data_IF_490767715379
#
_entry.id   IF_490767715379
#
_cell.length_a   1.000
_cell.length_b   1.000
_cell.length_c   1.000
_cell.angle_alpha   90.00
_cell.angle_beta   90.00
_cell.angle_gamma   90.00
#
_symmetry.space_group_name_H-M   'P 1'
#
loop_
_entity.id
_entity.type
_entity.pdbx_description
1 polymer ?
#
# COMPACT_ATOMS: atom_id res chain seq x y z
N UNK A 1 1.30 -41.35 -10.47
CA UNK A 1 2.35 -41.12 -9.23
C UNK A 1 2.40 -40.19 -8.21
N UNK A 2 0.92 -39.83 -7.91
CA UNK A 2 0.86 -38.79 -6.67
C UNK A 2 0.99 -38.66 -5.65
N UNK A 3 2.21 -38.02 -4.98
CA UNK A 3 3.12 -38.25 -4.21
C UNK A 3 2.88 -38.41 -2.31
N UNK A 4 2.95 -39.50 -1.50
CA UNK A 4 2.34 -40.03 -0.36
C UNK A 4 3.06 -38.89 0.79
N UNK A 5 2.99 -37.55 0.09
CA UNK A 5 3.51 -36.43 1.39
C UNK A 5 2.37 -35.47 2.34
N UNK A 6 0.78 -36.16 1.37
CA UNK A 6 0.08 -35.47 2.32
C UNK A 6 -0.94 -36.70 3.29
N UNK A 7 -0.32 -37.99 3.42
CA UNK A 7 -1.07 -38.84 4.55
C UNK A 7 -0.10 -38.95 5.94
N UNK A 8 1.13 -38.28 5.62
CA UNK A 8 1.83 -38.16 7.04
C UNK A 8 1.76 -37.40 7.91
N UNK A 9 1.29 -36.04 7.52
CA UNK A 9 0.52 -35.33 8.44
C UNK A 9 -0.37 -35.33 8.83
N UNK A 10 -1.51 -36.29 8.62
CA UNK A 10 -2.59 -36.98 9.80
C UNK A 10 -2.50 -37.43 10.66
N UNK A 11 -1.45 -38.10 10.71
CA UNK A 11 -1.72 -39.68 11.79
C UNK A 11 -0.62 -38.80 13.04
N UNK A 12 -0.27 -37.42 13.62
CA UNK A 12 0.51 -37.31 14.56
C UNK A 12 -0.94 -36.43 15.49
N UNK A 13 -1.88 -36.04 15.76
CA UNK A 13 -3.09 -34.91 16.01
C UNK A 13 -3.82 -36.14 16.62
N UNK A 14 -3.84 -37.41 16.82
CA UNK A 14 -4.62 -38.04 17.90
C UNK A 14 -4.26 -37.75 19.26
N UNK A 15 -5.15 -37.23 20.64
CA UNK A 15 -4.58 -37.16 21.57
C UNK A 15 -4.61 -36.17 22.45
N UNK A 16 -5.59 -34.89 21.51
CA UNK A 16 -6.18 -33.78 22.44
C UNK A 16 -7.56 -33.43 22.51
N UNK A 17 -8.60 -33.50 23.76
CA UNK A 17 -9.93 -32.99 23.44
C UNK A 17 -10.50 -31.53 23.39
N UNK A 18 -11.58 -31.44 23.18
CA UNK A 18 -12.29 -30.60 21.87
C UNK A 18 -12.36 -29.22 22.03
N UNK A 19 -11.71 -28.39 21.07
CA UNK A 19 -12.25 -27.16 20.79
C UNK A 19 -11.66 -26.69 19.54
N UNK A 20 -12.91 -27.57 19.13
CA UNK A 20 -12.95 -27.66 17.05
C UNK A 20 -14.16 -27.06 17.13
N UNK A 21 -13.65 -25.42 16.94
CA UNK A 21 -14.42 -24.59 16.39
C UNK A 21 -12.98 -23.74 15.32
N UNK A 22 -12.99 -23.94 14.00
CA UNK A 22 -13.42 -24.32 13.01
C UNK A 22 -12.68 -24.30 11.81
N UNK A 23 -11.57 -25.21 11.74
CA UNK A 23 -10.72 -25.07 10.35
C UNK A 23 -11.11 -25.32 9.16
N UNK A 24 -13.01 -25.77 9.05
CA UNK A 24 -13.31 -24.96 7.41
C UNK A 24 -14.02 -23.99 7.41
N UNK A 25 -14.72 -23.14 8.68
CA UNK A 25 -14.86 -21.61 8.65
C UNK A 25 -13.60 -20.75 8.36
N UNK A 26 -12.38 -21.23 9.36
CA UNK A 26 -11.29 -20.22 8.85
C UNK A 26 -10.87 -20.81 7.50
N UNK A 27 -10.94 -21.41 6.75
CA UNK A 27 -10.40 -21.38 5.10
C UNK A 27 -11.49 -20.76 4.84
N UNK A 28 -12.87 -21.01 5.09
CA UNK A 28 -13.90 -20.08 3.82
C UNK A 28 -13.75 -18.69 4.21
N UNK A 29 -13.87 -18.23 5.41
CA UNK A 29 -13.29 -16.83 5.80
C UNK A 29 -12.09 -16.13 5.41
N UNK A 30 -11.12 -17.24 5.41
CA UNK A 30 -9.59 -16.48 4.33
C UNK A 30 -9.78 -16.26 2.52
N UNK A 31 -10.70 -17.87 2.25
CA UNK A 31 -11.26 -17.49 0.80
C UNK A 31 -12.21 -16.21 0.65
N UNK A 32 -12.57 -15.73 1.59
CA UNK A 32 -13.89 -14.60 1.54
C UNK A 32 -13.24 -12.84 1.59
N UNK A 33 -11.69 -12.92 2.43
CA UNK A 33 -11.13 -12.11 2.49
C UNK A 33 -10.30 -12.07 1.38
N UNK A 34 -9.39 -13.00 0.98
CA UNK A 34 -8.70 -12.44 -0.47
C UNK A 34 -9.65 -11.89 -1.56
N UNK A 35 -10.75 -13.09 -2.13
CA UNK A 35 -11.77 -12.49 -2.73
C UNK A 35 -12.48 -10.76 -2.46
N UNK A 36 -12.33 -10.81 -1.09
CA UNK A 36 -13.03 -8.79 -0.90
C UNK A 36 -11.61 -7.51 -1.00
N UNK A 37 -9.95 -8.69 -0.92
CA UNK A 37 -8.84 -8.09 -1.11
C UNK A 37 -8.50 -7.81 -2.56
N UNK A 38 -8.99 -8.61 -3.58
CA UNK A 38 -9.21 -8.39 -4.85
C UNK A 38 -10.02 -7.70 -5.54
N UNK A 39 -10.96 -7.79 -5.08
CA UNK A 39 -12.35 -6.83 -5.91
C UNK A 39 -12.12 -5.19 -5.06
N UNK A 40 -11.15 -4.99 -4.11
CA UNK A 40 -11.02 -3.62 -3.81
C UNK A 40 -9.73 -2.96 -4.54
N UNK A 41 -8.72 -4.11 -5.25
CA UNK A 41 -7.94 -3.46 -6.25
C UNK A 41 -8.56 -3.18 -7.48
N UNK A 42 -9.70 -3.99 -8.11
CA UNK A 42 -10.79 -3.61 -9.02
C UNK A 42 -10.94 -2.33 -8.87
N UNK A 43 -11.94 -1.88 -7.79
CA UNK A 43 -12.08 -0.89 -7.49
C UNK A 43 -11.41 0.13 -7.56
N UNK A 44 -10.57 0.65 -7.17
CA UNK A 44 -9.46 1.64 -6.89
C UNK A 44 -8.63 1.59 -8.43
N UNK A 45 -8.72 0.58 -8.98
CA UNK A 45 -8.24 0.34 -10.77
C UNK A 45 -8.99 0.94 -11.41
N UNK A 46 -10.22 1.04 -11.59
CA UNK A 46 -11.41 2.02 -12.21
C UNK A 46 -10.83 3.25 -12.20
N UNK A 47 -10.92 3.90 -11.57
CA UNK A 47 -9.98 5.59 -11.16
C UNK A 47 -8.67 5.39 -11.76
N UNK A 48 -7.52 4.58 -12.10
CA UNK A 48 -6.35 4.60 -12.05
C UNK A 48 -6.21 5.51 -13.33
N UNK A 49 -6.60 4.98 -14.36
CA UNK A 49 -6.12 5.40 -15.67
C UNK A 49 -6.46 7.09 -15.85
N UNK A 50 -7.34 7.79 -15.38
CA UNK A 50 -7.16 8.71 -14.67
C UNK A 50 -5.81 9.43 -14.32
N UNK A 51 -5.43 8.63 -13.45
CA UNK A 51 -4.06 9.18 -12.58
C UNK A 51 -3.13 9.05 -14.00
N UNK A 52 -3.14 8.14 -14.19
CA UNK A 52 -2.04 7.77 -15.52
C UNK A 52 -2.22 9.01 -16.81
N UNK A 53 -3.08 9.85 -16.94
CA UNK A 53 -3.38 10.78 -17.85
C UNK A 53 -2.41 11.75 -17.37
N UNK A 54 -2.25 11.84 -16.27
CA UNK A 54 -1.62 13.70 -16.09
C UNK A 54 -1.16 12.90 -14.44
N UNK A 55 0.00 12.42 -14.45
CA UNK A 55 0.41 11.47 -13.35
C UNK A 55 1.25 12.75 -12.43
N UNK A 56 1.95 13.39 -13.26
CA UNK A 56 2.71 14.71 -12.56
C UNK A 56 1.64 15.49 -11.93
N UNK A 57 0.59 15.95 -12.30
CA UNK A 57 -0.40 17.07 -11.82
C UNK A 57 -1.00 15.86 -10.40
N UNK A 58 -1.71 14.90 -10.61
CA UNK A 58 -1.72 14.18 -9.72
C UNK A 58 -1.06 13.65 -8.17
N UNK A 59 0.01 13.52 -8.78
CA UNK A 59 1.23 13.10 -7.83
C UNK A 59 1.47 14.28 -6.76
N UNK A 60 1.53 15.62 -7.57
CA UNK A 60 2.04 16.62 -6.79
C UNK A 60 0.70 17.00 -6.10
N UNK A 61 -0.32 16.79 -6.38
CA UNK A 61 -1.77 17.11 -5.40
C UNK A 61 -1.39 16.40 -4.44
N UNK A 62 -0.77 15.34 -4.78
CA UNK A 62 -1.09 14.13 -3.59
C UNK A 62 0.18 14.56 -2.63
N UNK A 63 1.53 14.76 -3.28
CA UNK A 63 2.55 15.18 -2.27
C UNK A 63 1.99 16.69 -1.56
N UNK A 64 1.65 17.66 -2.44
CA UNK A 64 1.31 18.85 -1.38
C UNK A 64 -0.05 18.55 -0.54
N UNK A 65 -0.71 17.80 -0.66
CA UNK A 65 -2.14 17.11 0.64
C UNK A 65 -0.93 16.87 1.40
N UNK A 66 0.32 15.79 1.53
CA UNK A 66 0.65 14.85 2.05
C UNK A 66 1.73 16.04 3.21
N UNK A 67 2.49 16.84 2.64
CA UNK A 67 3.07 17.99 3.47
C UNK A 67 2.14 18.96 4.18
N UNK A 68 1.39 19.66 3.77
CA UNK A 68 0.73 19.96 4.58
C UNK A 68 -0.61 19.73 5.36
N UNK A 69 -1.15 18.58 5.31
CA UNK A 69 -1.68 17.79 6.04
C UNK A 69 -0.34 17.23 7.60
N UNK A 70 0.67 16.90 7.33
CA UNK A 70 1.44 16.10 7.78
C UNK A 70 3.21 16.43 7.65
N UNK A 71 3.34 18.00 7.87
CA UNK A 71 4.67 18.63 7.40
C UNK A 71 6.02 18.21 8.12
N UNK A 72 6.25 17.23 9.03
CA UNK A 72 7.19 16.53 9.11
C UNK A 72 7.25 15.27 8.38
N UNK A 73 6.89 14.99 7.07
CA UNK A 73 6.66 14.63 6.35
C UNK A 73 7.42 14.61 5.16
N UNK A 74 7.04 15.65 5.17
CA UNK A 74 8.01 17.28 3.69
C UNK A 74 9.84 16.85 4.53
N UNK A 75 10.12 17.01 5.52
CA UNK A 75 11.65 16.80 6.42
C UNK A 75 11.99 15.48 5.29
N UNK A 76 11.60 14.30 4.94
CA UNK A 76 11.91 13.28 4.99
C UNK A 76 12.66 13.12 3.35
N UNK A 77 11.89 14.95 2.70
CA UNK A 77 12.38 14.87 1.32
C UNK A 77 13.58 16.09 1.15
N UNK A 78 14.76 15.88 1.17
CA UNK A 78 16.08 16.71 1.13
C UNK A 78 15.58 18.04 0.60
N UNK A 79 15.57 17.98 -0.67
CA UNK A 79 15.30 18.18 -2.11
C UNK A 79 14.01 19.20 -1.75
N UNK A 80 12.71 19.33 -0.68
CA UNK A 80 11.37 20.01 -0.73
C UNK A 80 11.43 20.39 0.53
N UNK A 81 12.31 20.04 1.68
CA UNK A 81 12.05 20.49 2.77
C UNK A 81 12.58 21.92 3.03
N UNK A 82 13.37 22.87 2.32
CA UNK A 82 13.28 24.20 2.51
C UNK A 82 11.92 24.72 1.67
N UNK A 83 11.33 24.14 0.78
CA UNK A 83 10.45 24.69 0.25
C UNK A 83 9.12 25.17 1.44
N UNK A 84 8.79 26.46 1.34
CA UNK A 84 7.88 27.21 2.25
C UNK A 84 6.44 26.42 1.82
N UNK A 85 5.39 26.22 2.74
CA UNK A 85 4.16 25.90 2.42
C UNK A 85 3.06 26.59 1.01
N UNK A 86 3.11 27.89 1.28
CA UNK A 86 2.80 28.27 0.15
C UNK A 86 3.62 28.57 -1.46
N UNK A 87 4.68 27.68 -1.26
CA UNK A 87 5.05 27.24 -2.39
C UNK A 87 5.30 26.65 -3.03
N UNK A 88 4.39 25.24 -2.39
CA UNK A 88 4.59 24.00 -2.35
C UNK A 88 3.17 23.42 -3.63
N UNK A 89 2.26 24.31 -3.82
CA UNK A 89 0.99 24.05 -4.24
C UNK A 89 1.78 24.21 -6.21
N UNK A 90 1.98 23.92 -7.20
CA UNK A 90 2.64 23.91 -8.20
C UNK A 90 3.88 23.76 -8.42
N UNK A 91 4.44 23.65 -7.72
CA UNK A 91 6.26 22.89 -7.68
C UNK A 91 6.74 22.33 -8.95
N UNK A 92 7.01 22.74 -9.82
CA UNK A 92 7.35 21.41 -10.39
C UNK A 92 8.56 20.48 -10.01
N UNK A 93 9.41 20.83 -9.27
CA UNK A 93 9.75 19.38 -8.52
C UNK A 93 8.90 17.89 -8.10
N UNK A 94 8.36 18.89 -7.19
CA UNK A 94 7.47 18.24 -5.91
C UNK A 94 6.32 17.93 -7.13
N UNK A 95 5.60 18.38 -8.17
CA UNK A 95 4.77 17.49 -8.87
C UNK A 95 5.58 16.61 -9.70
N UNK A 96 6.92 17.04 -10.13
CA UNK A 96 7.63 15.28 -10.79
C UNK A 96 8.14 14.51 -9.71
N UNK A 97 8.25 14.68 -9.18
CA UNK A 97 8.39 13.22 -7.66
C UNK A 97 7.37 13.00 -7.05
N UNK A 98 6.37 13.50 -7.10
CA UNK A 98 4.77 12.92 -6.93
C UNK A 98 4.19 11.85 -7.98
N UNK A 99 4.43 12.57 -9.30
CA UNK A 99 4.63 11.58 -10.82
C UNK A 99 5.57 10.45 -10.96
N UNK A 100 6.60 10.38 -9.93
CA UNK A 100 7.05 8.97 -10.08
C UNK A 100 6.80 8.35 -8.75
N UNK A 101 5.96 9.13 -7.11
CA UNK A 101 5.29 8.32 -6.36
C UNK A 101 3.85 7.50 -7.02
N UNK A 102 3.29 8.04 -7.74
CA UNK A 102 2.04 7.29 -8.31
C UNK A 102 2.26 6.85 -9.71
N UNK A 103 3.15 6.70 -10.38
CA UNK A 103 3.33 5.69 -11.19
C UNK A 103 4.37 4.35 -10.55
N UNK A 104 4.91 4.31 -9.76
CA UNK A 104 5.06 3.45 -8.89
C UNK A 104 3.70 2.50 -8.18
N UNK A 105 3.24 3.44 -7.45
CA UNK A 105 2.09 3.07 -6.41
C UNK A 105 0.68 2.08 -7.75
N UNK A 106 1.06 2.78 -9.01
CA UNK A 106 0.18 2.04 -9.98
C UNK A 106 0.76 0.99 -10.45
N UNK A 107 1.73 0.43 -10.79
CA UNK A 107 2.80 -0.54 -10.55
C UNK A 107 2.63 -1.67 -9.46
N UNK A 108 2.15 -0.87 -8.76
CA UNK A 108 1.96 -2.00 -7.22
C UNK A 108 0.31 -2.57 -7.79
N UNK A 109 -0.32 -1.18 -7.79
CA UNK A 109 -1.71 -1.80 -7.86
C UNK A 109 -2.01 -3.35 -8.95
N UNK A 110 -1.48 -3.17 -10.14
CA UNK A 110 -1.71 -3.45 -11.16
C UNK A 110 -1.39 -4.97 -11.34
N UNK A 111 -0.21 -5.16 -10.06
CA UNK A 111 0.23 -6.49 -9.58
C UNK A 111 -0.48 -7.07 -8.58
N UNK A 112 -1.74 -6.37 -8.15
CA UNK A 112 -2.98 -6.94 -7.13
C UNK A 112 -2.53 -8.39 -5.97
N UNK A 113 -1.76 -7.67 -5.86
CA UNK A 113 -0.77 -8.84 -4.41
C UNK A 113 0.57 -9.40 -5.09
N UNK A 114 0.73 -9.41 -6.26
CA UNK A 114 1.51 -10.36 -6.81
C UNK A 114 2.89 -9.29 -7.36
N UNK A 115 3.18 -8.68 -6.07
CA UNK A 115 4.15 -7.40 -6.19
C UNK A 115 5.51 -7.28 -5.42
N UNK A 116 5.73 -8.78 -5.02
CA UNK A 116 7.20 -9.01 -4.05
C UNK A 116 8.21 -8.28 -5.04
N UNK A 117 8.59 -8.35 -6.45
CA UNK A 117 9.54 -8.36 -6.98
C UNK A 117 9.55 -6.32 -7.39
N UNK A 118 8.65 -5.71 -6.98
CA UNK A 118 7.96 -4.61 -7.39
C UNK A 118 8.41 -3.99 -6.04
N UNK A 119 7.83 -4.82 -4.56
CA UNK A 119 7.63 -3.96 -3.67
C UNK A 119 9.57 -3.93 -2.95
N UNK A 120 10.08 -5.33 -2.89
CA UNK A 120 11.48 -5.61 -2.52
C UNK A 120 12.42 -4.23 -2.54
N UNK A 121 12.73 -3.87 -3.89
CA UNK A 121 13.42 -2.69 -4.04
C UNK A 121 12.67 -1.82 -3.53
N UNK A 122 12.03 -1.43 -3.55
CA UNK A 122 11.28 -0.37 -3.02
C UNK A 122 11.46 0.10 -0.96
N UNK A 123 10.49 -1.03 -0.51
CA UNK A 123 11.24 -0.90 1.05
C UNK A 123 12.47 -1.22 1.39
N UNK A 124 13.21 -1.60 0.11
CA UNK A 124 14.90 -1.50 0.80
C UNK A 124 15.62 -0.56 0.54
N UNK A 125 15.05 0.59 -0.32
CA UNK A 125 15.50 2.01 -0.33
C UNK A 125 14.45 2.65 0.79
N UNK A 126 13.49 2.23 1.39
CA UNK A 126 13.00 3.54 2.14
C UNK A 126 13.30 2.69 3.42
N UNK A 127 13.51 1.79 3.64
CA UNK A 127 14.37 1.07 5.15
C UNK A 127 16.00 1.40 4.87
N UNK A 128 16.61 1.44 4.01
CA UNK A 128 18.27 1.44 4.00
C UNK A 128 18.39 3.01 3.86
N UNK A 129 18.05 3.73 3.09
CA UNK A 129 18.39 4.92 2.81
C UNK A 129 17.60 6.24 2.74
N UNK A 130 16.43 5.91 3.17
CA UNK A 130 15.07 7.24 3.00
C UNK A 130 15.00 6.99 4.15
N UNK A 131 14.87 5.82 5.11
CA UNK A 131 14.63 5.72 6.61
C UNK A 131 13.45 6.03 7.06
N UNK A 132 12.34 5.82 6.22
CA UNK A 132 10.93 6.34 6.24
C UNK A 132 9.88 4.97 7.01
N UNK A 133 9.39 5.53 7.90
CA UNK A 133 8.18 4.76 8.90
C UNK A 133 7.40 4.28 8.06
N UNK A 134 6.87 3.20 8.71
CA UNK A 134 5.67 2.76 8.71
C UNK A 134 4.25 3.41 8.68
N UNK A 135 4.36 4.34 9.27
CA UNK A 135 3.41 5.66 9.62
C UNK A 135 3.42 6.84 8.57
N UNK A 136 4.78 6.95 7.95
CA UNK A 136 4.70 7.80 6.84
C UNK A 136 3.69 7.32 5.42
N UNK A 137 4.00 6.44 5.35
CA UNK A 137 3.01 5.60 4.38
C UNK A 137 1.59 5.56 4.61
N UNK A 138 1.27 5.30 6.09
CA UNK A 138 -0.23 5.78 7.02
C UNK A 138 -0.55 7.06 6.66
N UNK A 139 0.25 8.13 6.79
CA UNK A 139 -0.12 9.47 6.32
C UNK A 139 -0.38 9.59 4.52
N UNK A 140 0.58 8.90 4.43
CA UNK A 140 0.44 9.29 2.59
C UNK A 140 -0.76 8.39 2.28
N UNK A 141 -0.98 7.49 2.21
CA UNK A 141 -2.33 6.60 2.32
C UNK A 141 -3.80 7.78 2.15
N UNK A 142 -3.69 8.33 3.31
CA UNK A 142 -5.00 9.33 3.76
C UNK A 142 -4.34 10.49 3.07
N UNK A 143 -3.49 11.12 2.72
CA UNK A 143 -3.46 12.00 1.90
C UNK A 143 -3.76 11.66 0.24
N UNK A 144 -3.97 10.57 -0.08
CA UNK A 144 -4.38 10.00 -1.52
C UNK A 144 -5.83 9.73 -1.26
N UNK A 145 -6.41 9.63 -0.85
CA UNK A 145 -7.71 9.29 -0.14
C UNK A 145 -8.45 10.46 0.03
N UNK A 146 -8.02 11.65 0.47
CA UNK A 146 -8.52 13.03 0.17
C UNK A 146 -8.57 13.46 -0.86
N UNK A 147 -7.14 13.31 -1.86
CA UNK A 147 -7.30 13.81 -2.99
C UNK A 147 -7.95 13.11 -4.16
N UNK A 148 -8.57 11.99 -3.56
CA UNK A 148 -9.37 11.22 -4.76
C UNK A 148 -10.45 11.17 -4.50
N UNK A 149 -10.70 11.56 -3.66
CA UNK A 149 -12.36 12.12 -3.30
C UNK A 149 -12.60 13.26 -3.44
N UNK A 150 -12.02 14.66 -3.36
CA UNK A 150 -12.27 15.78 -3.62
C UNK A 150 -11.79 15.93 -4.97
N UNK A 151 -11.39 15.28 -5.80
CA UNK A 151 -11.68 15.33 -7.11
C UNK A 151 -12.74 14.17 -7.81
N UNK A 152 -13.39 13.62 -7.01
CA UNK A 152 -14.26 12.89 -7.44
C UNK A 152 -14.04 11.83 -8.07
N UNK A 153 -12.68 10.95 -8.21
CA UNK A 153 -12.24 9.55 -8.64
C UNK A 153 -12.56 9.07 -7.55
N UNK A 154 -13.34 8.59 -6.47
CA UNK A 154 -13.57 7.91 -5.58
C UNK A 154 -14.76 8.20 -4.84
N UNK A 155 -15.95 6.94 -4.75
CA UNK A 155 -16.97 7.19 -4.21
C UNK A 155 -16.54 7.25 -2.52
N UNK A 156 -17.64 6.67 -1.43
CA UNK A 156 -17.27 6.53 -0.24
C UNK A 156 -16.80 4.98 -0.04
N UNK A 157 -17.36 4.05 -1.46
CA UNK A 157 -16.60 2.38 -1.19
C UNK A 157 -15.41 2.44 -1.77
N UNK A 158 -14.85 2.91 -2.62
CA UNK A 158 -13.62 3.22 -3.42
C UNK A 158 -12.72 3.88 -2.65
N UNK A 159 -13.14 5.03 -1.49
CA UNK A 159 -12.17 5.34 -0.65
C UNK A 159 -11.74 4.21 0.43
N UNK A 160 -12.90 3.46 0.98
CA UNK A 160 -12.77 2.32 1.72
C UNK A 160 -11.65 0.90 1.25
N UNK A 161 -11.94 0.88 0.10
CA UNK A 161 -10.91 0.17 -1.31
C UNK A 161 -9.73 0.69 -1.20
N UNK A 162 -9.64 1.57 -1.64
CA UNK A 162 -8.17 2.42 -1.58
C UNK A 162 -7.31 2.46 -0.15
N UNK A 163 -8.26 2.75 1.08
CA UNK A 163 -7.46 2.39 2.26
C UNK A 163 -7.14 1.02 2.52
N UNK A 164 -8.01 0.04 2.20
CA UNK A 164 -7.83 -1.69 2.04
C UNK A 164 -6.71 -1.89 1.45
N UNK A 165 -6.50 -1.46 0.53
CA UNK A 165 -4.99 -1.91 -0.35
C UNK A 165 -3.96 -1.13 -0.19
N UNK A 166 -3.87 0.09 0.34
CA UNK A 166 -2.90 0.76 1.06
C UNK A 166 -2.55 0.29 2.10
N UNK A 167 -3.56 -0.70 3.13
CA UNK A 167 -2.75 -1.49 4.13
C UNK A 167 -2.33 -2.65 4.23
N UNK A 168 -2.36 -3.61 2.78
CA UNK A 168 -1.95 -4.50 2.52
C UNK A 168 -1.03 -4.10 2.22
N UNK A 169 -0.66 -2.96 1.14
CA UNK A 169 0.86 -2.57 0.81
C UNK A 169 1.46 -2.47 1.83
N UNK A 170 1.25 -2.13 3.09
CA UNK A 170 1.83 -1.42 4.06
C UNK A 170 2.33 -2.68 5.00
N UNK A 171 1.03 -3.97 5.57
CA UNK A 171 1.88 -5.29 5.38
C UNK A 171 2.81 -5.30 4.74
N UNK A 172 3.13 -5.89 3.84
CA UNK A 172 3.71 -5.98 2.94
C UNK A 172 5.17 -5.50 3.06
N UNK A 173 5.12 -4.39 3.12
CA UNK A 173 6.56 -3.58 3.55
C UNK A 173 7.05 -3.89 5.10
N UNK A 174 5.84 -3.97 5.73
CA UNK A 174 6.61 -3.92 7.17
C UNK A 174 7.23 -5.46 7.33
N UNK A 175 6.13 -6.90 6.93
CA UNK A 175 7.01 -7.87 6.33
C UNK A 175 8.86 -7.33 5.40
N UNK A 176 9.09 -7.03 4.75
CA UNK A 176 10.24 -6.14 4.08
C UNK A 176 11.15 -5.65 5.02
N UNK A 177 10.35 -4.72 5.96
CA UNK A 177 11.29 -4.00 6.82
C UNK A 177 11.84 -4.95 7.87
N UNK A 178 11.05 -5.95 8.82
CA UNK A 178 11.31 -6.51 9.46
C UNK A 178 12.27 -7.47 9.15
N UNK A 179 12.61 -8.14 7.83
CA UNK A 179 13.74 -9.13 7.14
C UNK A 179 14.80 -8.25 7.05
N UNK A 180 14.85 -6.53 6.92
CA UNK A 180 16.19 -6.00 6.51
C UNK A 180 16.35 -5.76 8.11
N UNK A 181 15.67 -5.80 9.26
CA UNK A 181 16.03 -5.33 10.58
C UNK A 181 15.62 -4.07 10.74
N UNK A 182 14.95 -3.69 10.09
CA UNK A 182 14.48 -1.69 9.97
C UNK A 182 13.04 -1.96 10.95
N UNK A 183 13.34 -0.78 11.97
CA UNK A 183 12.00 -0.91 13.31
C UNK A 183 11.36 0.48 13.13
N UNK A 184 11.39 1.04 11.88
CA UNK A 184 10.50 2.39 11.75
C UNK A 184 9.18 1.83 10.84
#
# INVERSE_FOLDING_TARGET
VCSQNTQKLFLKFAHTPPCELDANTAVEQHGAVVLRKMADFDKVLKCWAVVEADPDAIGGEVLNCLFMEYPDTQKQFPKFAAIPPAELAGNAAVRKHGGVVVRKLGELLKAKGDHTLILKPLATTHANIHKISLNNFKMFKEALVKVFAAKGLLDADGQAALRNVMDVIIADIDGFYKELGFQG
#
